data_IF_181851956955
#
_entry.id   IF_181851956955
#
_cell.length_a   1.000
_cell.length_b   1.000
_cell.length_c   1.000
_cell.angle_alpha   90.00
_cell.angle_beta   90.00
_cell.angle_gamma   90.00
#
_symmetry.space_group_name_H-M   'P 1'
#
loop_
_entity.id
_entity.type
_entity.pdbx_description
1 polymer ?
#
# COMPACT_ATOMS: atom_id res chain seq x y z
N UNK A 1 -21.08 -24.91 3.79
CA UNK A 1 -19.73 -24.49 2.70
C UNK A 1 -19.08 -25.64 3.48
N UNK A 2 -18.15 -25.94 2.07
CA UNK A 2 -16.94 -27.02 2.40
C UNK A 2 -15.82 -25.54 2.57
N UNK A 3 -14.62 -25.95 3.46
CA UNK A 3 -14.07 -25.04 3.78
C UNK A 3 -12.44 -25.64 3.67
N UNK A 4 -11.47 -25.31 2.95
CA UNK A 4 -10.12 -25.76 2.94
C UNK A 4 -8.93 -25.11 2.75
N UNK A 5 -8.06 -25.14 3.97
CA UNK A 5 -6.87 -24.41 4.17
C UNK A 5 -5.84 -25.18 3.13
N UNK A 6 -5.19 -24.00 2.61
CA UNK A 6 -4.14 -24.14 1.07
C UNK A 6 -2.86 -23.49 2.17
N UNK A 7 -2.33 -24.83 2.90
CA UNK A 7 -0.84 -24.73 3.77
C UNK A 7 -0.88 -23.50 4.02
N UNK A 8 -1.97 -22.87 5.25
CA UNK A 8 -1.72 -21.66 5.40
C UNK A 8 -1.57 -20.07 5.02
N UNK A 9 -1.20 -20.49 3.30
CA UNK A 9 -1.17 -19.63 2.73
C UNK A 9 -2.72 -18.96 1.81
N UNK A 10 -4.09 -19.83 2.20
CA UNK A 10 -4.75 -19.40 1.22
C UNK A 10 -5.59 -20.18 2.29
N UNK A 11 -7.42 -19.24 2.80
CA UNK A 11 -8.26 -20.23 2.90
C UNK A 11 -9.45 -20.50 1.77
N UNK A 12 -9.89 -20.70 1.58
CA UNK A 12 -10.96 -21.38 1.06
C UNK A 12 -12.41 -21.36 1.40
N UNK A 13 -13.69 -21.17 0.79
CA UNK A 13 -15.03 -21.64 1.55
C UNK A 13 -15.78 -21.75 -0.04
N UNK A 14 -16.30 -22.75 0.24
CA UNK A 14 -16.82 -23.02 -1.62
C UNK A 14 -18.96 -23.49 -0.93
N UNK A 15 -19.55 -23.08 -1.83
CA UNK A 15 -20.93 -23.37 -1.95
C UNK A 15 -21.41 -23.57 -3.35
N UNK A 16 -22.62 -24.50 -3.35
CA UNK A 16 -23.50 -24.41 -4.74
C UNK A 16 -22.77 -26.00 -5.68
N UNK A 17 -23.15 -26.64 -6.05
CA UNK A 17 -22.70 -27.33 -6.97
C UNK A 17 -22.58 -27.42 -8.41
N UNK A 18 -21.85 -27.12 -9.40
CA UNK A 18 -21.88 -26.80 -10.79
C UNK A 18 -20.71 -27.09 -11.70
N UNK A 19 -20.91 -27.15 -12.76
CA UNK A 19 -19.88 -26.99 -13.61
C UNK A 19 -18.74 -25.76 -14.00
N UNK A 20 -19.48 -24.72 -13.27
CA UNK A 20 -19.32 -23.52 -13.64
C UNK A 20 -18.74 -22.97 -12.00
N UNK A 21 -17.52 -22.45 -12.29
CA UNK A 21 -17.01 -22.08 -10.84
C UNK A 21 -16.53 -20.40 -10.89
N UNK A 22 -17.22 -19.55 -9.80
CA UNK A 22 -16.98 -18.41 -10.12
C UNK A 22 -16.30 -18.01 -8.32
N UNK A 23 -15.08 -17.36 -8.62
CA UNK A 23 -14.07 -16.97 -7.42
C UNK A 23 -14.56 -15.41 -7.04
N UNK A 24 -14.35 -15.56 -5.73
CA UNK A 24 -14.25 -14.21 -5.13
C UNK A 24 -12.87 -13.90 -4.35
N UNK A 25 -12.48 -13.04 -4.93
CA UNK A 25 -10.49 -12.93 -3.92
C UNK A 25 -10.84 -11.63 -2.54
N UNK A 26 -10.69 -12.30 -1.70
CA UNK A 26 -10.24 -11.16 -0.62
C UNK A 26 -8.93 -11.76 0.10
N UNK A 27 -8.23 -10.54 0.73
CA UNK A 27 -7.26 -10.28 1.84
C UNK A 27 -7.53 -10.86 2.93
N UNK A 28 -6.92 -11.15 3.79
CA UNK A 28 -7.09 -10.89 5.19
C UNK A 28 -5.91 -9.59 5.90
N UNK A 29 -4.84 -10.13 5.15
CA UNK A 29 -3.50 -9.11 5.65
C UNK A 29 -4.31 -7.90 5.76
N UNK A 30 -2.84 -6.84 6.40
CA UNK A 30 -3.05 -5.38 6.09
C UNK A 30 -1.67 -4.58 6.07
N UNK A 31 -1.73 -3.51 5.66
CA UNK A 31 -0.19 -2.70 6.09
C UNK A 31 -0.41 -2.21 7.53
N UNK A 32 0.88 -1.87 7.38
CA UNK A 32 0.99 -0.81 8.84
C UNK A 32 0.11 -0.05 9.58
N UNK A 33 -0.10 0.44 10.72
CA UNK A 33 -1.32 1.22 10.94
C UNK A 33 -0.70 2.45 10.87
N UNK A 34 0.70 2.57 10.72
CA UNK A 34 0.62 4.22 10.85
C UNK A 34 0.78 5.47 11.74
N UNK A 35 0.85 6.49 11.54
CA UNK A 35 0.59 7.13 12.88
C UNK A 35 -0.79 7.68 13.13
N UNK A 36 -1.76 8.42 14.09
CA UNK A 36 -2.48 8.99 14.04
C UNK A 36 -3.86 8.72 14.56
N UNK A 37 -4.05 7.65 14.78
CA UNK A 37 -5.30 6.64 15.21
C UNK A 37 -5.56 6.94 16.66
N UNK A 38 -6.74 7.80 16.60
CA UNK A 38 -7.81 8.23 17.65
C UNK A 38 -8.12 6.48 18.28
N UNK A 39 -8.60 5.59 17.69
CA UNK A 39 -8.63 3.90 18.35
C UNK A 39 -7.55 3.19 17.96
N UNK A 40 -7.32 1.56 18.96
CA UNK A 40 -6.35 0.90 18.82
C UNK A 40 -7.03 -0.01 17.67
N UNK A 41 -5.29 0.50 16.06
CA UNK A 41 -5.65 0.08 14.85
C UNK A 41 -6.28 -1.37 14.64
N UNK A 42 -5.77 -2.63 15.61
CA UNK A 42 -6.37 -3.47 15.12
C UNK A 42 -7.07 -4.11 16.18
N UNK A 43 -7.37 -3.23 16.27
CA UNK A 43 -9.28 -3.43 17.50
C UNK A 43 -10.46 -3.64 16.49
N UNK A 44 -10.82 -3.98 16.50
CA UNK A 44 -11.98 -3.61 15.46
C UNK A 44 -13.14 -2.75 16.76
N UNK A 45 -13.11 -1.52 16.53
CA UNK A 45 -13.95 -0.64 17.65
C UNK A 45 -15.31 -0.36 16.93
N UNK A 46 -16.46 -0.55 17.19
CA UNK A 46 -17.74 -0.01 16.95
C UNK A 46 -18.45 1.31 17.85
N UNK A 47 -18.44 2.16 17.09
CA UNK A 47 -18.96 3.70 17.32
C UNK A 47 -19.83 4.58 16.51
N UNK A 48 -20.97 4.74 16.85
CA UNK A 48 -21.66 5.53 16.46
C UNK A 48 -22.33 4.54 14.87
N UNK A 49 -22.22 3.42 14.97
CA UNK A 49 -22.54 2.96 13.65
C UNK A 49 -21.56 2.27 12.45
N UNK A 50 -20.17 2.62 12.74
CA UNK A 50 -19.04 2.68 12.44
C UNK A 50 -18.14 1.65 13.08
N UNK A 51 -17.59 0.69 12.43
CA UNK A 51 -16.37 -0.30 12.44
C UNK A 51 -15.77 0.42 12.36
N UNK A 52 -14.42 0.69 13.28
CA UNK A 52 -13.00 1.16 13.02
C UNK A 52 -11.87 0.55 13.13
N UNK A 53 -11.14 0.19 12.60
CA UNK A 53 -9.72 -0.28 12.67
C UNK A 53 -9.22 -0.86 10.94
N UNK A 54 -7.64 -0.77 11.50
CA UNK A 54 -6.98 -1.26 10.11
C UNK A 54 -7.67 -2.54 9.43
N UNK A 55 -7.36 -2.64 7.98
CA UNK A 55 -7.83 -3.68 7.35
C UNK A 55 -9.85 -3.85 7.73
N UNK A 56 -10.56 -3.22 7.95
CA UNK A 56 -12.17 -3.20 8.24
C UNK A 56 -12.47 -2.84 7.16
N UNK A 57 -11.98 -1.93 6.29
CA UNK A 57 -12.63 -1.73 4.87
C UNK A 57 -11.74 -2.06 4.00
N UNK A 58 -10.62 -2.17 4.07
CA UNK A 58 -9.79 -3.06 2.90
C UNK A 58 -9.10 -4.25 3.92
N UNK A 59 -9.46 -5.38 3.62
CA UNK A 59 -10.44 -5.75 2.76
C UNK A 59 -11.40 -6.80 3.98
N UNK A 60 -11.38 -7.21 5.11
CA UNK A 60 -12.46 -7.40 6.10
C UNK A 60 -13.71 -7.55 5.77
N UNK A 61 -14.10 -6.07 5.89
CA UNK A 61 -15.20 -5.92 5.53
C UNK A 61 -16.08 -6.81 4.71
N UNK A 62 -15.21 -6.06 3.32
CA UNK A 62 -15.67 -7.36 2.18
C UNK A 62 -15.51 -8.68 1.74
N UNK A 63 -14.73 -8.87 2.58
CA UNK A 63 -14.34 -10.67 2.68
C UNK A 63 -16.21 -11.23 3.74
N UNK A 64 -16.62 -10.46 5.17
CA UNK A 64 -17.40 -10.80 5.56
C UNK A 64 -18.64 -10.55 4.56
N UNK A 65 -19.11 -9.58 4.12
CA UNK A 65 -19.51 -9.32 3.09
C UNK A 65 -20.00 -10.25 1.78
N UNK A 66 -19.25 -10.58 1.31
CA UNK A 66 -19.36 -11.83 0.19
C UNK A 66 -19.62 -12.83 0.91
N UNK A 67 -19.06 -13.79 2.41
CA UNK A 67 -19.55 -14.71 2.86
C UNK A 67 -21.04 -14.83 3.58
N UNK A 68 -21.24 -13.47 3.88
CA UNK A 68 -22.77 -12.88 3.41
C UNK A 68 -23.69 -13.36 3.08
N UNK A 69 -23.33 -13.44 1.34
CA UNK A 69 -23.73 -13.52 0.35
C UNK A 69 -24.21 -14.61 0.12
N UNK A 70 -22.79 -15.39 -0.14
CA UNK A 70 -22.98 -17.01 -0.64
C UNK A 70 -23.59 -17.69 0.19
N UNK A 71 -23.79 -17.46 2.01
CA UNK A 71 -24.33 -18.04 2.20
C UNK A 71 -26.13 -17.52 2.54
N UNK A 72 -26.63 -16.52 1.76
CA UNK A 72 -27.64 -15.72 1.54
C UNK A 72 -28.20 -16.87 0.29
N UNK A 73 -27.45 -16.69 -0.91
CA UNK A 73 -27.52 -17.91 -2.19
C UNK A 73 -27.80 -18.95 -1.94
N UNK A 74 -26.70 -19.93 -0.73
CA UNK A 74 -27.35 -21.32 -0.41
C UNK A 74 -28.65 -21.41 0.35
N UNK A 75 -28.58 -20.06 1.13
CA UNK A 75 -30.04 -20.60 1.51
C UNK A 75 -31.47 -20.19 0.92
N UNK A 76 -31.31 -19.38 0.04
CA UNK A 76 -31.80 -19.63 -0.86
C UNK A 76 -31.82 -20.21 -2.69
N UNK A 77 -31.18 -21.62 -2.39
CA UNK A 77 -31.22 -22.14 -3.71
C UNK A 77 -31.21 -21.69 -4.58
N UNK A 78 -30.26 -20.48 -4.43
CA UNK A 78 -30.47 -20.11 -6.15
C UNK A 78 -29.26 -20.15 -6.79
N UNK A 79 -28.30 -20.86 -6.63
CA UNK A 79 -26.71 -21.19 -7.34
C UNK A 79 -26.66 -22.39 -8.91
N UNK A 80 -27.73 -22.86 -8.87
CA UNK A 80 -28.48 -23.71 -9.49
C UNK A 80 -27.36 -24.69 -10.16
N UNK A 81 -26.89 -24.27 -11.20
CA UNK A 81 -25.80 -25.04 -11.78
C UNK A 81 -24.45 -24.20 -11.77
N UNK A 82 -24.04 -23.59 -10.68
CA UNK A 82 -22.91 -22.60 -10.21
C UNK A 82 -22.10 -22.94 -9.23
N UNK A 83 -20.78 -23.45 -8.76
CA UNK A 83 -20.43 -23.28 -7.64
C UNK A 83 -19.47 -21.56 -7.10
N UNK A 84 -19.79 -21.27 -6.48
CA UNK A 84 -19.03 -20.25 -5.73
C UNK A 84 -18.09 -20.34 -4.66
N UNK A 85 -16.42 -20.33 -4.85
CA UNK A 85 -15.46 -20.17 -3.99
C UNK A 85 -15.18 -18.91 -4.09
N UNK A 86 -15.13 -18.59 -2.49
CA UNK A 86 -14.40 -17.59 -1.66
C UNK A 86 -13.12 -17.83 -1.79
N UNK A 87 -11.79 -16.86 -1.74
CA UNK A 87 -10.64 -17.40 -1.53
C UNK A 87 -9.82 -16.34 -0.77
N UNK A 88 -9.68 -16.57 0.02
CA UNK A 88 -9.03 -15.36 1.09
C UNK A 88 -7.20 -15.64 1.22
N UNK A 89 -6.77 -14.63 0.48
CA UNK A 89 -5.36 -14.56 1.05
C UNK A 89 -4.84 -13.77 1.99
N UNK A 90 -3.53 -13.68 2.17
CA UNK A 90 -2.61 -13.15 3.14
C UNK A 90 -1.64 -12.63 2.52
N UNK A 91 -1.32 -12.47 1.41
CA UNK A 91 -0.59 -11.55 1.25
C UNK A 91 -0.48 -10.99 0.38
N UNK A 92 -1.64 -9.90 -0.16
CA UNK A 92 -2.10 -9.21 -1.11
C UNK A 92 -0.98 -8.09 -0.81
N UNK A 93 -0.69 -7.22 0.47
CA UNK A 93 -0.29 -6.26 0.52
C UNK A 93 1.58 -6.52 0.34
N UNK A 94 1.58 -7.47 0.24
CA UNK A 94 3.17 -7.79 0.59
C UNK A 94 3.91 -8.30 -0.73
N UNK A 95 3.03 -8.64 -1.92
CA UNK A 95 3.13 -8.83 -2.85
C UNK A 95 2.78 -10.05 -3.68
N UNK A 96 1.51 -10.31 -3.13
CA UNK A 96 0.42 -11.92 -3.61
C UNK A 96 1.42 -12.88 -3.69
N UNK A 97 1.86 -13.83 -3.05
CA UNK A 97 2.98 -14.65 -3.37
C UNK A 97 2.33 -16.02 -2.87
N UNK A 98 1.07 -16.08 -1.86
CA UNK A 98 -0.43 -16.57 -1.82
C UNK A 98 -0.80 -17.15 -2.60
N UNK A 99 -1.11 -16.24 -3.67
CA UNK A 99 -1.73 -16.10 -5.18
C UNK A 99 -1.17 -17.09 -5.46
N UNK A 100 0.53 -16.63 -5.92
CA UNK A 100 1.57 -17.97 -6.68
C UNK A 100 1.14 -19.23 -5.95
N UNK A 101 1.13 -19.21 -5.03
CA UNK A 101 1.10 -20.48 -4.10
C UNK A 101 0.05 -21.32 -4.80
N UNK A 102 -1.30 -20.66 -4.54
CA UNK A 102 -2.39 -21.19 -4.91
C UNK A 102 -2.64 -21.64 -5.76
N UNK A 103 -2.30 -20.94 -7.45
CA UNK A 103 -2.46 -21.35 -8.33
C UNK A 103 -1.14 -22.99 -8.92
N UNK A 104 -0.65 -23.01 -7.93
CA UNK A 104 0.62 -23.84 -7.91
C UNK A 104 0.19 -25.35 -8.21
N UNK A 105 -1.11 -25.42 -6.94
CA UNK A 105 -1.70 -26.45 -6.32
C UNK A 105 -2.96 -26.48 -6.51
N UNK A 106 -3.85 -25.86 -7.17
CA UNK A 106 -5.59 -25.51 -7.51
C UNK A 106 -5.66 -24.73 -8.52
N UNK A 107 -6.40 -25.25 -9.51
CA UNK A 107 -6.86 -24.40 -10.48
C UNK A 107 -7.98 -22.78 -10.57
N UNK A 108 -7.73 -22.15 -11.33
CA UNK A 108 -7.94 -20.96 -10.87
C UNK A 108 -9.56 -21.22 -11.20
N UNK A 109 -10.51 -20.41 -10.77
CA UNK A 109 -11.62 -20.60 -10.82
C UNK A 109 -12.21 -20.02 -12.30
N UNK A 110 -13.33 -20.42 -12.86
CA UNK A 110 -13.55 -19.87 -14.81
C UNK A 110 -13.47 -18.22 -14.70
N UNK A 111 -14.36 -17.90 -13.92
CA UNK A 111 -14.76 -16.59 -13.40
C UNK A 111 -13.93 -15.83 -12.26
N UNK A 112 -13.93 -14.83 -12.43
CA UNK A 112 -13.13 -13.97 -10.80
C UNK A 112 -13.65 -13.03 -10.71
N UNK A 113 -14.03 -12.46 -9.54
CA UNK A 113 -13.85 -11.17 -9.33
C UNK A 113 -13.29 -10.82 -7.69
N UNK A 114 -12.36 -9.63 -7.67
CA UNK A 114 -11.92 -9.14 -6.96
C UNK A 114 -12.49 -8.05 -5.86
N UNK A 115 -13.05 -8.38 -4.93
CA UNK A 115 -14.14 -7.72 -3.83
C UNK A 115 -13.00 -6.72 -3.34
N UNK A 116 -12.08 -5.77 -3.93
CA UNK A 116 -11.36 -5.24 -3.33
C UNK A 116 -10.96 -3.42 -3.91
N UNK A 117 -12.13 -3.01 -4.72
CA UNK A 117 -12.09 -1.83 -5.02
C UNK A 117 -13.72 -1.56 -5.30
N UNK A 118 -13.84 0.40 -5.26
CA UNK A 118 -14.86 1.21 -5.37
C UNK A 118 -15.94 0.41 -6.69
N UNK A 119 -17.27 0.78 -6.28
CA UNK A 119 -18.29 0.28 -7.44
C UNK A 119 -18.30 1.72 -8.41
N UNK A 120 -18.54 1.17 -9.30
CA UNK A 120 -19.12 0.10 -10.06
C UNK A 120 -17.85 -0.37 -10.64
N UNK A 121 -17.57 -1.68 -11.54
CA UNK A 121 -16.79 -2.69 -11.51
C UNK A 121 -15.24 -1.76 -12.22
N UNK A 122 -14.14 -1.38 -11.88
CA UNK A 122 -12.58 -1.46 -12.13
C UNK A 122 -12.21 -2.62 -12.99
N UNK A 123 -12.24 -2.37 -13.87
CA UNK A 123 -11.76 -3.22 -14.85
C UNK A 123 -10.39 -2.81 -15.90
N UNK A 124 -9.45 -1.80 -15.33
CA UNK A 124 -8.48 -1.09 -15.25
C UNK A 124 -7.65 -0.50 -14.65
N UNK A 125 -5.90 -1.64 -14.36
CA UNK A 125 -5.09 -0.64 -13.42
C UNK A 125 -4.29 0.36 -13.44
N UNK A 126 -3.08 1.04 -12.89
CA UNK A 126 -2.44 1.64 -13.32
C UNK A 126 -0.59 1.26 -13.06
N UNK A 127 -0.26 1.07 -13.64
CA UNK A 127 1.27 0.26 -13.79
C UNK A 127 2.18 0.44 -12.42
N UNK A 128 2.27 0.11 -11.66
CA UNK A 128 3.28 -0.06 -10.86
C UNK A 128 4.85 -0.33 -10.93
N UNK A 129 6.10 0.43 -10.33
CA UNK A 129 7.49 -0.02 -11.08
C UNK A 129 7.96 0.87 -9.71
N UNK A 130 9.10 -0.45 -8.96
CA UNK A 130 9.89 0.37 -7.96
C UNK A 130 11.11 0.56 -8.67
N UNK A 131 11.72 1.58 -8.51
CA UNK A 131 13.23 1.38 -8.87
C UNK A 131 13.93 1.88 -7.39
N UNK A 132 15.11 1.11 -7.14
CA UNK A 132 15.90 1.48 -6.80
C UNK A 132 17.16 2.39 -7.11
N UNK A 133 17.81 3.64 -6.52
CA UNK A 133 18.22 4.07 -6.66
C UNK A 133 19.43 3.98 -5.78
N UNK A 134 20.79 4.03 -5.82
CA UNK A 134 21.85 3.90 -5.01
C UNK A 134 22.63 5.04 -5.35
N UNK A 135 23.29 5.91 -4.49
CA UNK A 135 24.81 6.74 -4.67
C UNK A 135 25.90 6.18 -4.49
N UNK A 136 27.09 6.67 -5.54
CA UNK A 136 28.48 5.89 -5.49
C UNK A 136 28.92 6.60 -4.93
N UNK A 137 28.72 7.30 -3.90
CA UNK A 137 29.61 8.06 -2.76
C UNK A 137 28.49 8.66 -1.95
N UNK A 138 28.84 8.99 -0.63
CA UNK A 138 28.35 9.72 0.35
C UNK A 138 28.00 11.45 -0.24
N UNK A 139 26.67 12.08 0.37
CA UNK A 139 25.95 13.33 0.05
C UNK A 139 27.11 13.77 0.95
N UNK A 140 28.16 14.77 0.83
CA UNK A 140 28.98 15.44 1.62
C UNK A 140 28.03 16.50 2.50
N UNK A 141 27.63 16.58 4.05
CA UNK A 141 26.96 16.96 4.89
C UNK A 141 25.82 17.09 5.07
N UNK A 142 25.35 15.35 4.64
CA UNK A 142 24.04 14.88 5.08
C UNK A 142 24.63 13.43 5.85
N UNK A 143 24.20 13.63 6.78
CA UNK A 143 24.62 12.40 8.07
C UNK A 143 23.76 11.28 7.93
N UNK A 144 22.34 11.95 8.26
CA UNK A 144 21.03 10.78 7.86
C UNK A 144 20.21 11.63 7.22
N UNK A 145 19.11 10.83 6.09
CA UNK A 145 18.10 11.29 5.61
C UNK A 145 16.80 9.90 5.80
N UNK A 146 15.85 9.95 6.25
CA UNK A 146 14.53 9.46 6.53
C UNK A 146 13.46 9.70 5.98
N UNK A 147 12.36 9.22 5.53
CA UNK A 147 11.42 9.65 5.40
C UNK A 147 10.19 8.52 4.18
N UNK A 148 9.41 8.60 4.68
CA UNK A 148 8.60 7.71 4.20
C UNK A 148 8.28 6.44 4.86
N UNK A 149 7.38 5.47 4.79
CA UNK A 149 6.88 4.37 5.48
C UNK A 149 6.58 3.19 4.32
N UNK A 150 6.08 3.46 3.32
CA UNK A 150 5.14 2.50 2.50
C UNK A 150 5.60 3.13 0.64
N UNK A 151 6.11 1.76 0.16
CA UNK A 151 6.19 2.45 -1.15
C UNK A 151 4.87 3.24 -2.20
N UNK A 152 3.51 2.85 -1.61
CA UNK A 152 2.42 2.94 -1.85
C UNK A 152 1.94 4.35 -1.65
N UNK A 153 2.48 4.76 -0.69
CA UNK A 153 2.24 5.97 0.32
C UNK A 153 3.09 7.60 -0.06
N UNK A 154 2.31 8.28 -0.18
CA UNK A 154 2.87 9.85 -0.08
C UNK A 154 3.18 10.03 1.49
N UNK A 155 5.01 10.57 1.28
CA UNK A 155 5.11 10.71 2.98
C UNK A 155 4.87 12.33 3.51
N UNK A 156 4.70 11.73 4.74
CA UNK A 156 4.08 12.56 5.50
C UNK A 156 4.62 13.59 6.12
N UNK A 157 5.84 12.63 6.84
CA UNK A 157 7.15 13.17 7.82
C UNK A 157 8.52 12.67 6.81
N UNK A 158 9.48 14.00 7.13
CA UNK A 158 10.47 13.05 6.64
C UNK A 158 11.93 14.10 7.76
N UNK A 159 12.91 13.80 7.83
CA UNK A 159 13.97 13.99 8.41
C UNK A 159 15.47 13.78 8.28
N UNK A 160 16.23 14.40 8.71
CA UNK A 160 17.55 14.46 8.51
C UNK A 160 18.48 15.25 9.46
N UNK A 161 19.46 14.89 9.62
CA UNK A 161 20.46 15.16 10.30
C UNK A 161 21.76 15.95 9.28
N UNK A 162 22.10 17.07 9.32
CA UNK A 162 23.39 17.90 8.34
C UNK A 162 24.13 18.40 9.21
N UNK A 163 25.20 18.33 8.85
CA UNK A 163 26.74 19.13 8.97
C UNK A 163 27.53 20.24 7.06
N UNK A 164 26.94 21.60 7.95
CA UNK A 164 28.12 22.56 7.12
C UNK A 164 29.48 22.52 6.93
N UNK A 165 29.42 23.02 5.66
CA UNK A 165 30.82 23.51 5.86
C UNK A 165 31.92 23.81 6.75
N UNK A 166 31.66 24.15 7.89
CA UNK A 166 32.10 25.06 9.04
C UNK A 166 32.13 23.70 10.28
N UNK A 167 31.36 22.77 10.25
CA UNK A 167 31.11 21.53 11.42
C UNK A 167 29.93 21.45 12.30
N UNK A 168 29.51 22.42 12.15
CA UNK A 168 28.13 22.95 12.45
C UNK A 168 26.92 21.93 12.42
N UNK A 169 26.51 20.77 12.89
CA UNK A 169 25.04 19.98 12.93
C UNK A 169 24.18 20.76 13.05
N UNK A 170 22.91 20.10 12.55
CA UNK A 170 21.65 20.90 12.57
C UNK A 170 20.70 19.46 12.26
N UNK A 171 19.49 19.41 13.10
CA UNK A 171 18.31 18.30 12.97
C UNK A 171 17.01 18.97 12.56
N UNK A 172 17.10 18.97 10.76
CA UNK A 172 15.70 19.70 10.53
C UNK A 172 14.92 18.02 9.99
N UNK A 173 13.79 18.93 9.97
CA UNK A 173 12.36 18.12 10.04
C UNK A 173 11.19 18.64 8.66
N UNK A 174 11.12 18.13 8.34
CA UNK A 174 9.62 17.98 7.12
C UNK A 174 8.14 17.22 7.58
N UNK A 175 7.04 18.44 7.62
CA UNK A 175 5.40 17.54 7.83
C UNK A 175 5.10 17.95 6.52
N UNK A 176 4.48 16.70 5.58
CA UNK A 176 3.69 16.72 4.59
C UNK A 176 2.36 16.44 4.40
N UNK A 177 1.64 16.38 3.36
CA UNK A 177 0.35 15.32 4.03
C UNK A 177 0.51 14.32 2.80
N UNK A 178 -0.15 13.10 3.70
CA UNK A 178 -0.03 11.70 3.55
C UNK A 178 -1.07 11.15 2.12
N UNK A 179 -1.14 10.81 0.96
CA UNK A 179 -2.43 10.01 0.83
C UNK A 179 -1.46 8.49 0.12
N UNK A 180 -2.69 8.06 -0.88
CA UNK A 180 -2.01 6.53 -1.79
C UNK A 180 -1.72 7.54 -2.86
N UNK A 181 -0.36 6.71 -3.40
CA UNK A 181 0.50 6.62 -4.04
C UNK A 181 -0.26 6.98 -5.54
N UNK A 182 -1.45 6.25 -5.63
CA UNK A 182 -1.98 6.38 -7.12
C UNK A 182 -3.05 7.47 -7.05
N UNK A 183 -3.46 8.45 -6.41
CA UNK A 183 -3.91 9.47 -6.11
C UNK A 183 -3.63 10.46 -5.47
N UNK A 184 -2.34 11.16 -5.62
CA UNK A 184 -1.73 12.10 -4.49
C UNK A 184 -2.23 13.34 -4.70
N UNK A 185 -3.34 13.77 -5.45
CA UNK A 185 -4.02 14.80 -5.35
C UNK A 185 -4.48 15.80 -4.03
N UNK A 186 -3.67 16.59 -3.89
CA UNK A 186 -4.03 17.39 -2.49
C UNK A 186 -2.87 16.54 -1.52
N UNK A 187 -2.01 16.45 -1.99
CA UNK A 187 -1.04 15.47 -0.89
C UNK A 187 0.52 16.57 -0.82
N UNK A 188 1.22 16.65 0.27
CA UNK A 188 2.43 16.90 0.02
C UNK A 188 3.81 16.01 0.36
N UNK A 189 4.75 16.01 -0.34
CA UNK A 189 5.83 14.76 0.16
C UNK A 189 7.00 15.59 0.85
N UNK A 190 7.10 15.42 2.21
CA UNK A 190 7.39 15.31 3.10
C UNK A 190 9.27 15.43 2.84
N UNK A 191 9.51 14.70 2.25
CA UNK A 191 10.90 14.43 1.61
C UNK A 191 11.57 15.46 0.53
N UNK A 192 10.43 15.89 -0.78
CA UNK A 192 10.38 17.46 -0.78
C UNK A 192 10.59 18.67 -0.32
N UNK A 193 9.75 18.36 0.39
CA UNK A 193 9.63 20.04 1.33
C UNK A 193 11.29 19.86 2.43
N UNK A 194 11.73 18.86 2.82
CA UNK A 194 12.73 18.66 3.73
C UNK A 194 14.62 19.12 2.66
N UNK A 195 14.15 18.11 1.34
CA UNK A 195 15.00 19.00 0.66
C UNK A 195 15.57 20.38 -0.01
N UNK A 196 14.09 21.23 0.30
CA UNK A 196 13.92 22.58 -0.24
C UNK A 196 14.80 23.04 0.71
N UNK A 197 14.10 23.07 2.08
CA UNK A 197 15.16 23.13 3.10
C UNK A 197 16.45 23.38 3.31
N UNK A 198 17.33 22.15 3.17
CA UNK A 198 18.32 22.11 3.47
C UNK A 198 18.92 22.20 2.12
N UNK A 199 18.79 22.21 0.79
CA UNK A 199 19.15 23.42 -0.45
C UNK A 199 19.68 24.53 -0.02
N UNK A 200 19.41 24.98 0.75
CA UNK A 200 19.31 27.15 1.12
C UNK A 200 20.57 27.07 2.67
N UNK A 201 20.90 25.74 2.71
CA UNK A 201 22.10 26.15 3.69
C UNK A 201 23.29 26.15 3.12
N UNK A 202 23.96 26.08 3.59
CA UNK A 202 25.48 26.27 3.22
C UNK A 202 26.24 24.96 3.24
N UNK A 203 25.83 24.04 2.09
CA UNK A 203 26.13 22.81 1.54
C UNK A 203 26.86 22.86 -0.33
N UNK A 204 28.12 22.01 -0.05
CA UNK A 204 28.88 21.60 -1.78
C UNK A 204 27.34 21.79 -2.94
N UNK A 205 28.07 22.21 -3.67
CA UNK A 205 27.30 22.38 -4.40
C UNK A 205 26.94 21.23 -5.18
N UNK A 206 27.51 20.28 -5.03
CA UNK A 206 27.29 18.84 -5.09
C UNK A 206 25.99 18.28 -4.45
N UNK A 207 26.23 18.81 -3.35
CA UNK A 207 25.52 18.43 -2.02
C UNK A 207 23.95 18.79 -2.98
N UNK A 208 23.99 20.05 -3.26
CA UNK A 208 22.68 21.19 -3.65
C UNK A 208 22.29 20.52 -4.75
N UNK A 209 22.85 20.49 -5.44
CA UNK A 209 22.30 19.10 -6.69
C UNK A 209 21.44 18.05 -6.52
N UNK A 210 22.07 17.13 -5.84
CA UNK A 210 21.99 16.07 -5.36
C UNK A 210 20.29 16.52 -4.56
N UNK A 211 20.49 17.30 -3.52
CA UNK A 211 19.03 17.34 -2.89
C UNK A 211 17.95 18.43 -3.92
N UNK A 212 18.67 19.06 -4.73
CA UNK A 212 17.49 19.25 -5.88
C UNK A 212 16.80 18.30 -6.85
N UNK A 213 17.71 17.28 -7.15
CA UNK A 213 17.72 16.37 -7.94
C UNK A 213 16.12 15.26 -6.65
N UNK A 214 16.50 15.14 -5.97
CA UNK A 214 15.29 14.51 -5.11
C UNK A 214 14.03 15.42 -4.93
N UNK A 215 14.09 16.89 -4.67
CA UNK A 215 13.40 17.53 -4.40
C UNK A 215 12.20 17.58 -6.35
N UNK A 216 12.91 17.74 -6.67
CA UNK A 216 12.49 17.68 -8.11
C UNK A 216 11.19 16.23 -8.32
N UNK A 217 12.17 15.09 -8.01
CA UNK A 217 11.55 13.70 -8.19
C UNK A 217 10.42 13.77 -7.13
N UNK A 218 10.31 14.21 -5.84
CA UNK A 218 9.05 14.38 -4.95
C UNK A 218 8.08 15.48 -5.07
N UNK A 219 8.31 16.54 -6.11
CA UNK A 219 7.38 17.30 -6.53
C UNK A 219 6.20 16.55 -7.40
N UNK A 220 6.14 14.93 -7.55
CA UNK A 220 5.83 14.37 -8.12
C UNK A 220 4.79 14.52 -9.33
N UNK A 221 5.11 15.07 -10.23
CA UNK A 221 4.67 15.18 -11.95
C UNK A 221 5.48 15.80 -12.82
N UNK A 222 6.35 14.81 -13.68
CA UNK A 222 6.77 15.61 -14.84
C UNK A 222 5.57 15.00 -15.79
N UNK A 223 4.38 16.50 -16.22
CA UNK A 223 3.81 16.31 -17.14
C UNK A 223 2.41 15.96 -16.64
N UNK A 224 1.09 16.37 -16.93
CA UNK A 224 -0.37 16.00 -16.89
C UNK A 224 -0.47 14.45 -16.62
N UNK A 225 0.25 13.32 -17.19
CA UNK A 225 0.22 12.19 -16.99
C UNK A 225 0.74 11.52 -16.59
N UNK A 226 1.89 11.85 -15.75
CA UNK A 226 3.30 10.87 -15.13
C UNK A 226 2.99 11.59 -13.17
N UNK A 227 2.72 10.98 -12.44
CA UNK A 227 3.56 11.48 -11.28
C UNK A 227 3.94 10.09 -10.41
N UNK A 228 4.98 10.76 -10.09
CA UNK A 228 5.71 9.53 -8.96
C UNK A 228 6.03 10.07 -8.33
N UNK A 229 5.91 8.72 -6.96
CA UNK A 229 5.90 9.12 -5.71
C UNK A 229 7.60 8.67 -5.02
N UNK A 230 8.46 9.59 -4.93
CA UNK A 230 9.62 9.21 -4.26
C UNK A 230 9.81 8.92 -2.93
N UNK A 231 9.98 7.52 -1.78
CA UNK A 231 10.16 7.09 -1.52
C UNK A 231 11.77 7.49 -0.93
N UNK A 232 12.53 8.02 -0.38
CA UNK A 232 13.90 7.88 0.36
C UNK A 232 14.32 7.48 1.33
N UNK A 233 15.57 5.80 1.49
CA UNK A 233 16.11 5.96 2.56
C UNK A 233 17.50 6.06 2.16
N UNK A 234 17.99 6.88 2.88
CA UNK A 234 19.50 7.13 2.80
C UNK A 234 20.15 6.09 4.25
N UNK A 235 21.05 5.21 4.05
CA UNK A 235 21.72 4.70 4.32
C UNK A 235 22.81 5.20 4.42
N UNK A 236 23.24 5.79 5.84
CA UNK A 236 24.65 6.07 5.25
C UNK A 236 25.71 5.15 6.23
N UNK A 237 26.47 4.21 5.75
CA UNK A 237 26.97 3.20 6.23
C UNK A 237 27.97 4.01 7.42
#
# INVERSE_FOLDING_TARGET
METEDIDGHCLTIATGKGNVEIGIWNHLDVVPEGKGWIYPPYTCTEKDGYLIGRGVQDNKGPAVAVLYAMKYCREKEILNNIKVRQILGCQEESGMTDVEYYLKYKKAPEYSFVADCGFPVCCGEKGHCIVLMETVSAVEGILEFDGGTAPNSVPSFAHAVAENKIGQKSEETAVGISGHAAFPDGTQNAIGILCGKLKMQNFPEQTKRALEFVERLSEGGYGEKQKFVVLMNVLVD
#
